data_IF_838131503487
#
_entry.id   IF_838131503487
#
_cell.length_a   1.000
_cell.length_b   1.000
_cell.length_c   1.000
_cell.angle_alpha   90.00
_cell.angle_beta   90.00
_cell.angle_gamma   90.00
#
_symmetry.space_group_name_H-M   'P 1'
#
loop_
_entity.id
_entity.type
_entity.pdbx_description
1 polymer ?
#
# COMPACT_ATOMS: atom_id res chain seq x y z
N UNK A 1 17.57 0.94 -4.12
CA UNK A 1 16.79 2.20 -5.25
C UNK A 1 18.15 3.09 -6.24
N UNK A 2 17.93 2.99 -7.20
CA UNK A 2 18.96 3.78 -7.98
C UNK A 2 18.90 4.84 -8.86
N UNK A 3 19.55 5.98 -8.96
CA UNK A 3 18.57 7.07 -10.15
C UNK A 3 19.33 6.61 -11.15
N UNK A 4 17.81 7.18 -12.17
CA UNK A 4 18.03 6.78 -13.30
C UNK A 4 17.41 6.04 -13.73
N UNK A 5 16.84 5.03 -12.82
CA UNK A 5 15.62 3.45 -12.76
C UNK A 5 14.52 3.96 -12.57
N UNK A 6 13.88 3.27 -13.74
CA UNK A 6 11.86 3.51 -13.14
C UNK A 6 11.59 3.81 -11.89
N UNK A 7 10.64 4.34 -11.65
CA UNK A 7 9.97 5.02 -10.15
C UNK A 7 9.47 4.31 -9.67
N UNK A 8 9.89 3.08 -9.29
CA UNK A 8 8.58 1.84 -9.09
C UNK A 8 9.11 1.73 -6.87
N UNK A 9 7.89 2.18 -6.65
CA UNK A 9 8.19 2.48 -5.12
C UNK A 9 7.17 1.48 -4.63
N UNK A 10 7.45 0.90 -3.36
CA UNK A 10 6.64 0.52 -2.53
C UNK A 10 6.47 1.31 -0.98
N UNK A 11 5.38 2.07 -0.46
CA UNK A 11 5.76 2.56 0.98
C UNK A 11 5.36 1.57 1.83
N UNK A 12 5.89 1.01 2.69
CA UNK A 12 5.85 0.40 3.73
C UNK A 12 6.18 0.72 4.93
N UNK A 13 4.99 0.65 6.04
CA UNK A 13 4.58 0.83 7.65
C UNK A 13 5.28 -0.66 8.51
N UNK A 14 6.41 -0.64 8.68
CA UNK A 14 6.69 -1.55 9.16
C UNK A 14 5.86 -1.84 10.98
N UNK A 15 6.06 -0.36 11.48
CA UNK A 15 4.89 -0.21 12.73
C UNK A 15 3.54 -1.04 12.88
N UNK A 16 2.98 -0.48 11.83
CA UNK A 16 1.62 -0.73 11.30
C UNK A 16 0.91 -2.49 11.71
N UNK A 17 -0.10 -1.82 12.82
CA UNK A 17 -0.96 -3.65 12.90
C UNK A 17 -2.00 -3.36 12.19
N UNK A 18 -2.75 -4.48 11.90
CA UNK A 18 -4.17 -4.75 11.25
C UNK A 18 -5.00 -5.77 11.21
N UNK A 19 -6.00 -6.19 10.69
CA UNK A 19 -6.47 -7.42 10.92
C UNK A 19 -6.90 -7.36 9.82
N UNK A 20 -6.85 -8.51 9.41
CA UNK A 20 -7.33 -8.95 7.49
C UNK A 20 -8.58 -8.96 7.81
N UNK A 21 -9.11 -7.84 6.75
CA UNK A 21 -10.70 -8.16 6.33
C UNK A 21 -10.51 -8.59 5.13
N UNK A 22 -10.90 -9.21 4.69
CA UNK A 22 -11.23 -9.72 3.45
C UNK A 22 -12.08 -8.33 2.31
N UNK A 23 -13.42 -7.79 2.88
CA UNK A 23 -14.42 -7.27 2.99
C UNK A 23 -13.62 -5.96 1.86
N UNK A 24 -12.55 -5.37 2.47
CA UNK A 24 -11.79 -4.45 2.29
C UNK A 24 -10.49 -4.86 1.33
N UNK A 25 -10.17 -5.69 1.31
CA UNK A 25 -9.57 -5.98 -0.10
C UNK A 25 -10.24 -5.36 -1.74
N UNK A 26 -9.10 -4.77 -2.38
CA UNK A 26 -9.21 -4.22 -3.70
C UNK A 26 -9.33 -5.20 -4.75
N UNK A 27 -9.01 -6.47 -4.64
CA UNK A 27 -9.30 -6.93 -5.60
C UNK A 27 -10.55 -7.90 -5.47
N UNK A 28 -11.20 -8.58 -6.26
CA UNK A 28 -12.15 -9.15 -6.22
C UNK A 28 -12.09 -10.75 -5.60
N UNK A 29 -10.79 -10.91 -5.46
CA UNK A 29 -10.71 -12.47 -4.22
C UNK A 29 -10.96 -12.53 -3.33
N UNK A 30 -11.66 -12.66 -2.38
CA UNK A 30 -12.44 -12.67 -1.19
C UNK A 30 -11.88 -13.93 0.11
N UNK A 31 -11.84 -15.18 -0.53
CA UNK A 31 -11.58 -16.41 -0.30
C UNK A 31 -9.96 -16.15 0.69
N UNK A 32 -9.97 -16.55 1.60
CA UNK A 32 -8.72 -15.97 2.34
C UNK A 32 -8.56 -17.06 3.75
N UNK A 33 -7.16 -17.34 3.68
CA UNK A 33 -7.00 -18.59 4.57
C UNK A 33 -6.94 -17.17 5.85
N UNK A 34 -6.51 -16.17 5.95
CA UNK A 34 -5.76 -15.24 6.81
C UNK A 34 -7.09 -14.52 7.44
N UNK A 35 -8.64 -14.64 6.93
CA UNK A 35 -9.74 -13.73 7.57
C UNK A 35 -9.15 -13.59 9.49
N UNK A 36 -9.38 -12.26 9.89
CA UNK A 36 -9.63 -11.85 10.88
C UNK A 36 -7.98 -12.47 11.95
N UNK A 37 -7.10 -12.50 10.94
CA UNK A 37 -5.75 -12.53 11.48
C UNK A 37 -5.05 -11.21 11.70
N UNK A 38 -4.52 -11.13 13.27
CA UNK A 38 -3.59 -9.43 13.24
C UNK A 38 -2.24 -9.70 12.72
N UNK A 39 -1.81 -8.82 11.55
CA UNK A 39 -0.60 -8.89 10.94
C UNK A 39 -0.48 -7.69 11.39
N UNK A 40 1.57 -7.36 11.34
CA UNK A 40 2.35 -6.41 11.71
C UNK A 40 2.94 -6.58 10.65
N UNK A 41 3.25 -4.72 10.27
CA UNK A 41 3.73 -4.31 8.81
C UNK A 41 2.28 -4.07 7.87
N UNK A 42 2.15 -2.86 7.40
CA UNK A 42 1.27 -3.01 6.16
C UNK A 42 1.97 -2.03 4.91
N UNK A 43 1.79 -2.56 3.72
CA UNK A 43 2.07 -1.49 2.72
C UNK A 43 0.85 -0.35 2.45
N UNK A 44 0.92 0.94 2.91
CA UNK A 44 0.22 1.86 2.74
C UNK A 44 0.18 2.83 1.25
N UNK A 45 1.21 2.52 0.38
CA UNK A 45 0.91 3.06 -1.28
C UNK A 45 1.80 2.56 -1.91
N UNK A 46 1.92 2.18 -3.38
CA UNK A 46 2.87 1.47 -4.65
C UNK A 46 2.96 2.98 -5.58
N UNK A 47 3.80 3.03 -5.75
CA UNK A 47 4.58 4.18 -7.16
C UNK A 47 4.55 3.22 -8.70
N UNK A 48 4.19 3.30 -9.47
CA UNK A 48 4.76 2.79 -10.63
C UNK A 48 5.13 4.04 -11.45
N UNK A 49 6.61 3.52 -12.48
CA UNK A 49 7.07 4.70 -13.12
C UNK A 49 6.75 6.11 -12.43
N UNK A 50 6.89 6.72 -11.31
CA UNK A 50 6.18 7.76 -10.52
C UNK A 50 4.84 8.03 -10.37
N UNK A 51 3.98 7.22 -10.57
CA UNK A 51 2.60 7.30 -10.79
C UNK A 51 1.94 6.83 -9.52
N UNK A 52 1.57 7.36 -8.77
CA UNK A 52 0.85 6.34 -7.47
C UNK A 52 -0.70 5.74 -7.98
N UNK A 53 -0.20 4.21 -7.98
CA UNK A 53 -1.25 3.48 -8.28
C UNK A 53 -2.24 2.73 -7.30
N UNK A 54 -1.54 2.51 -6.22
CA UNK A 54 -2.16 2.70 -5.02
C UNK A 54 -1.98 3.09 -3.80
N UNK A 55 -3.05 3.57 -3.06
CA UNK A 55 -2.59 3.98 -1.58
C UNK A 55 -3.74 4.13 -0.86
N UNK A 56 -3.79 3.55 0.72
CA UNK A 56 -4.81 3.87 1.23
C UNK A 56 -5.20 5.03 2.20
N UNK A 57 -6.21 5.26 3.19
CA UNK A 57 -6.41 6.47 3.51
C UNK A 57 -5.45 6.93 4.33
N UNK A 58 -4.37 6.40 5.21
CA UNK A 58 -3.61 6.95 6.27
C UNK A 58 -2.35 7.81 5.25
N UNK A 59 -2.17 7.49 3.72
CA UNK A 59 -1.56 8.50 3.08
C UNK A 59 -2.24 9.62 2.45
N UNK A 60 -1.56 10.76 2.66
CA UNK A 60 -2.42 12.24 1.65
C UNK A 60 -0.99 12.33 0.88
N UNK A 61 -1.43 12.59 -0.35
CA UNK A 61 -0.86 13.56 -1.53
C UNK A 61 -0.75 14.81 -1.64
N UNK A 62 0.10 15.81 -1.64
CA UNK A 62 -0.23 16.48 -1.84
C UNK A 62 0.43 17.19 -3.01
N UNK A 63 -0.12 17.63 -4.47
CA UNK A 63 0.78 18.85 -5.31
C UNK A 63 1.56 19.70 -5.09
N UNK A 64 2.65 19.74 -4.79
CA UNK A 64 3.79 20.71 -4.65
C UNK A 64 3.62 21.66 -6.02
N UNK A 65 2.86 22.13 -6.29
CA UNK A 65 3.19 23.27 -7.52
C UNK A 65 4.60 24.09 -7.37
N UNK A 66 5.60 23.95 -8.43
CA UNK A 66 6.07 24.75 -8.01
C UNK A 66 6.41 25.19 -9.34
#
# INVERSE_FOLDING_TARGET
MKAGSAANITIFDAGREWVVDSGQFVSKGKNTPLEGYKLKGKVVATIVDGRIVYKDDSVRVEAVHG
#
